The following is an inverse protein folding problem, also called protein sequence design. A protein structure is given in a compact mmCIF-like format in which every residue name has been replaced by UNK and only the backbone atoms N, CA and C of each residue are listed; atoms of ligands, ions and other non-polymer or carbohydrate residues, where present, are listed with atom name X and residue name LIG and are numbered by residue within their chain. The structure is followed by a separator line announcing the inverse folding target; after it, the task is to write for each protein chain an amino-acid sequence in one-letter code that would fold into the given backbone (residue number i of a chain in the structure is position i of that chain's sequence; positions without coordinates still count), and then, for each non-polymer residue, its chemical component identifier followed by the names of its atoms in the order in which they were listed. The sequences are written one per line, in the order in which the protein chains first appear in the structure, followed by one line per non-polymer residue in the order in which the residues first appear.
data_IF_506402942222
#
_entry.id   IF_506402942222
#
_cell.length_a   1.000
_cell.length_b   1.000
_cell.length_c   1.000
_cell.angle_alpha   90.00
_cell.angle_beta   90.00
_cell.angle_gamma   90.00
#
_symmetry.space_group_name_H-M   'P 1'
#
loop_
_entity.id
_entity.type
_entity.pdbx_description
1 polymer ?
#
# COMPACT_ATOMS: atom_id res chain seq x y z
N UNK A 1 -1.08 20.84 1.87
CA UNK A 1 -0.47 19.72 1.55
C UNK A 1 -1.27 18.95 0.33
N UNK A 2 -1.23 18.90 -0.58
CA UNK A 2 -1.74 18.03 -1.50
C UNK A 2 -2.35 16.32 -0.99
N UNK A 3 -3.61 16.43 -1.07
CA UNK A 3 -3.76 15.20 -0.94
C UNK A 3 -5.01 15.29 -1.43
N UNK A 4 -5.39 13.89 -1.97
CA UNK A 4 -3.91 12.74 -1.59
C UNK A 4 -2.92 13.06 -2.43
N UNK A 5 -1.82 12.36 -2.14
CA UNK A 5 -0.28 12.68 -3.01
C UNK A 5 -0.50 12.30 -4.48
N UNK A 6 0.12 12.70 -4.94
CA UNK A 6 -0.09 12.51 -6.83
C UNK A 6 0.08 10.89 -7.32
N UNK A 7 0.48 10.16 -6.52
CA UNK A 7 0.73 8.92 -6.31
C UNK A 7 -0.21 7.72 -5.47
N UNK A 8 -1.13 8.56 -4.68
CA UNK A 8 -1.85 7.81 -3.91
C UNK A 8 -3.47 7.88 -5.12
N UNK A 9 -4.06 6.53 -5.02
CA UNK A 9 -5.21 6.21 -5.40
C UNK A 9 -6.09 6.71 -4.59
N UNK A 10 -6.94 8.07 -4.66
CA UNK A 10 -8.72 8.09 -4.39
C UNK A 10 -9.45 7.23 -3.80
N UNK A 11 -9.57 6.38 -3.03
CA UNK A 11 -11.23 5.33 -2.88
C UNK A 11 -11.81 6.06 -2.42
N UNK A 12 -12.00 7.44 -1.75
CA UNK A 12 -13.29 8.29 -1.11
C UNK A 12 -12.49 9.58 -0.72
N UNK A 13 -13.97 10.19 -0.75
CA UNK A 13 -13.56 11.86 0.07
C UNK A 13 -15.11 12.40 0.35
N UNK A 14 -15.21 12.92 1.48
CA UNK A 14 -16.50 13.51 1.67
C UNK A 14 -15.82 15.23 2.73
N UNK A 15 -16.96 15.27 3.15
CA UNK A 15 -16.72 16.60 4.03
C UNK A 15 -17.41 16.33 5.03
N UNK A 16 -16.70 17.12 6.34
CA UNK A 16 -18.24 17.08 7.76
C UNK A 16 -18.90 17.99 7.06
N UNK A 17 -20.22 17.36 7.44
CA UNK A 17 -21.53 17.74 7.47
C UNK A 17 -21.44 19.38 8.23
N UNK A 18 -21.27 19.54 9.29
CA UNK A 18 -20.99 20.72 10.52
C UNK A 18 -19.96 21.85 10.27
N UNK A 19 -18.88 21.12 9.69
CA UNK A 19 -17.30 21.52 9.27
C UNK A 19 -16.86 21.53 7.89
N UNK A 20 -17.69 22.39 6.52
CA UNK A 20 -17.58 22.41 5.81
C UNK A 20 -15.95 22.45 5.26
N UNK A 21 -14.96 22.64 6.23
CA UNK A 21 -13.64 22.91 5.84
C UNK A 21 -12.86 21.55 6.13
N UNK A 22 -13.58 20.93 6.98
CA UNK A 22 -12.53 19.60 7.58
C UNK A 22 -13.53 18.79 6.52
N UNK A 23 -12.06 18.21 5.80
CA UNK A 23 -12.17 16.83 4.93
C UNK A 23 -11.49 15.41 5.02
N UNK A 24 -12.31 14.49 4.62
CA UNK A 24 -11.87 13.41 4.85
C UNK A 24 -11.66 12.56 3.79
N UNK A 25 -9.94 12.23 2.86
CA UNK A 25 -9.78 11.36 1.95
C UNK A 25 -9.36 10.33 2.47
N UNK A 26 -9.88 8.97 1.70
CA UNK A 26 -10.01 7.85 2.20
C UNK A 26 -8.59 7.00 0.71
N UNK A 27 -7.20 7.09 1.20
CA UNK A 27 -6.83 6.41 0.11
C UNK A 27 -6.35 4.99 0.28
N UNK A 28 -5.72 4.71 -0.96
CA UNK A 28 -5.40 3.42 -0.99
C UNK A 28 -3.99 2.73 -0.36
N UNK A 29 -3.76 3.62 0.62
CA UNK A 29 -2.70 3.51 2.14
C UNK A 29 -3.33 3.52 2.99
N UNK A 30 -3.87 4.89 3.54
CA UNK A 30 -4.01 5.85 4.39
C UNK A 30 -5.68 6.52 4.30
N UNK A 31 -5.82 7.11 5.42
CA UNK A 31 -7.12 7.44 5.90
C UNK A 31 -6.48 8.98 6.35
N UNK A 32 -6.96 10.53 5.68
CA UNK A 32 -6.50 11.62 6.65
C UNK A 32 -7.45 12.20 6.88
N UNK A 33 -7.61 13.24 7.57
CA UNK A 33 -8.59 14.01 8.04
C UNK A 33 -7.59 15.18 8.03
N UNK A 34 -8.07 16.27 7.41
CA UNK A 34 -7.77 17.90 6.72
C UNK A 34 -8.35 18.84 7.57
N UNK A 35 -7.96 19.35 8.53
CA UNK A 35 -8.59 20.54 9.08
C UNK A 35 -7.81 21.96 8.19
N UNK A 36 -8.03 23.30 8.93
CA UNK A 36 -7.81 24.58 8.38
C UNK A 36 -5.87 24.52 8.22
N UNK A 37 -5.06 24.14 9.28
CA UNK A 37 -4.17 24.27 9.94
C UNK A 37 -3.62 22.74 9.87
N UNK A 38 -4.50 21.58 10.20
CA UNK A 38 -3.83 19.89 10.44
C UNK A 38 -4.14 19.01 9.65
N UNK A 39 -3.35 18.15 9.85
CA UNK A 39 -3.67 16.89 8.94
C UNK A 39 -3.06 16.34 10.28
N UNK A 40 -4.22 14.81 10.29
CA UNK A 40 -4.24 13.78 10.93
C UNK A 40 -4.82 12.79 9.99
N UNK A 41 -3.32 11.67 10.00
CA UNK A 41 -3.26 10.72 9.02
C UNK A 41 -3.15 9.02 10.22
N UNK A 42 -3.64 8.10 9.13
CA UNK A 42 -3.87 6.48 9.75
C UNK A 42 -3.47 5.68 8.44
N UNK A 43 -2.87 4.98 8.28
CA UNK A 43 -2.19 4.24 7.79
C UNK A 43 -3.43 2.65 8.05
N UNK A 44 -4.01 2.33 6.28
CA UNK A 44 -4.79 0.84 6.70
C UNK A 44 -4.50 -0.06 7.24
N UNK A 45 -3.16 -0.49 7.13
CA UNK A 45 -2.37 -1.40 8.04
C UNK A 45 -2.40 -0.89 9.90
N UNK A 46 -2.34 0.61 10.06
CA UNK A 46 -2.57 0.47 11.43
C UNK A 46 -3.94 0.99 12.15
N UNK A 47 -4.74 0.74 11.33
CA UNK A 47 -6.15 0.45 12.11
C UNK A 47 -6.35 -0.77 12.88
N UNK A 48 -6.62 -0.33 13.92
CA UNK A 48 -7.40 -1.53 14.83
C UNK A 48 -9.17 -2.15 14.88
N UNK A 49 -9.40 -0.63 15.74
CA UNK A 49 -10.60 -0.69 16.08
C UNK A 49 -11.73 0.24 15.32
N UNK A 50 -12.87 -0.30 14.76
CA UNK A 50 -13.23 1.36 14.37
C UNK A 50 -15.29 1.32 15.05
N UNK A 51 -15.21 2.31 16.18
CA UNK A 51 -15.86 2.41 16.65
C UNK A 51 -17.25 3.50 15.88
N UNK A 52 -18.39 3.15 15.86
CA UNK A 52 -19.40 3.82 15.34
C UNK A 52 -20.28 4.56 16.42
N UNK A 53 -20.29 6.07 16.79
CA UNK A 53 -21.25 6.45 17.62
C UNK A 53 -22.08 7.17 16.91
N UNK A 54 -23.47 7.48 17.31
CA UNK A 54 -24.31 8.69 16.83
C UNK A 54 -25.30 9.18 17.54
N UNK A 55 -25.01 10.36 17.85
CA UNK A 55 -25.70 11.41 18.71
C UNK A 55 -26.99 11.91 18.03
N UNK A 56 -27.81 12.51 18.97
CA UNK A 56 -28.96 12.48 18.68
C UNK A 56 -29.19 13.61 17.44
N UNK A 57 -28.34 14.15 16.98
CA UNK A 57 -27.93 15.17 16.07
C UNK A 57 -27.74 14.48 14.68
N UNK A 58 -26.48 13.91 14.92
CA UNK A 58 -26.14 13.06 13.88
C UNK A 58 -27.10 11.76 12.90
N UNK A 59 -28.15 10.77 13.86
CA UNK A 59 -29.20 10.65 13.75
C UNK A 59 -30.42 11.56 12.76
N UNK A 60 -30.64 12.64 13.41
CA UNK A 60 -31.45 13.75 12.85
C UNK A 60 -31.37 14.19 11.42
N UNK A 61 -29.38 13.87 11.27
CA UNK A 61 -28.71 14.48 9.75
C UNK A 61 -28.73 13.34 9.06
N UNK A 62 -29.00 12.06 9.50
CA UNK A 62 -28.26 11.11 8.46
C UNK A 62 -26.65 11.03 8.60
N UNK A 63 -25.83 10.97 9.68
CA UNK A 63 -24.96 11.67 9.51
C UNK A 63 -24.43 10.34 10.97
N UNK A 64 -22.99 9.84 11.15
CA UNK A 64 -22.38 9.28 12.22
C UNK A 64 -20.85 9.38 12.69
N UNK A 65 -20.57 9.14 13.95
CA UNK A 65 -19.11 9.85 14.16
C UNK A 65 -18.15 8.50 14.09
N UNK A 66 -17.30 8.46 13.85
CA UNK A 66 -16.12 6.99 13.89
C UNK A 66 -14.95 7.35 14.40
N UNK A 67 -14.70 6.70 15.31
CA UNK A 67 -12.99 6.85 16.17
C UNK A 67 -12.74 5.41 15.30
N UNK A 68 -11.38 5.94 15.30
CA UNK A 68 -10.42 4.82 14.82
C UNK A 68 -8.99 4.58 15.88
N UNK A 69 -9.60 3.99 16.52
CA UNK A 69 -7.90 3.16 17.19
C UNK A 69 -7.07 2.93 16.07
N UNK A 70 -5.87 3.33 16.60
CA UNK A 70 -4.74 3.09 16.07
C UNK A 70 -3.98 1.85 16.69
N UNK A 71 -3.37 0.49 15.99
CA UNK A 71 -2.89 -0.28 16.18
C UNK A 71 -1.47 -0.40 17.48
N UNK A 72 -1.98 -0.88 18.64
CA UNK A 72 -0.48 -0.66 19.06
C UNK A 72 0.25 0.34 19.52
N UNK A 73 -0.75 1.50 19.41
CA UNK A 73 -0.43 2.75 20.02
C UNK A 73 -1.00 3.46 20.99
N UNK A 74 -0.26 4.43 22.10
CA UNK A 74 -1.20 5.48 22.83
C UNK A 74 -1.45 6.81 22.30
N UNK A 75 -1.60 6.92 21.47
CA UNK A 75 -2.12 7.77 20.39
C UNK A 75 -3.44 7.98 20.32
N UNK A 76 -3.83 9.33 20.56
CA UNK A 76 -5.42 9.72 20.23
C UNK A 76 -6.12 8.94 18.76
N UNK A 77 -7.30 8.24 19.04
CA UNK A 77 -7.94 7.79 17.90
C UNK A 77 -8.29 8.64 16.91
N UNK A 78 -8.74 8.78 15.29
CA UNK A 78 -8.85 9.10 14.03
C UNK A 78 -9.92 9.50 14.51
N UNK A 79 -10.92 10.90 14.20
CA UNK A 79 -12.17 11.15 14.54
C UNK A 79 -12.89 11.55 13.20
N UNK A 80 -13.14 10.67 12.65
CA UNK A 80 -14.19 11.53 11.37
C UNK A 80 -15.89 11.75 11.78
N UNK A 81 -16.19 13.48 12.21
CA UNK A 81 -17.55 13.24 12.78
C UNK A 81 -18.45 13.72 11.64
N UNK A 82 -20.02 13.53 11.86
CA UNK A 82 -20.51 14.20 10.78
C UNK A 82 -20.77 13.18 9.34
N UNK A 83 -20.04 12.03 9.07
CA UNK A 83 -19.90 11.10 8.20
C UNK A 83 -21.62 10.63 7.73
N UNK A 84 -21.75 11.20 6.43
CA UNK A 84 -23.03 10.33 6.10
C UNK A 84 -22.60 8.64 5.46
N UNK A 85 -23.81 8.02 5.53
CA UNK A 85 -23.17 6.47 5.49
C UNK A 85 -22.33 5.74 6.55
N UNK A 86 -21.82 6.25 7.54
CA UNK A 86 -21.20 5.65 8.44
C UNK A 86 -20.80 4.38 8.89
N UNK A 87 -22.09 3.45 8.65
CA UNK A 87 -22.08 2.09 9.04
C UNK A 87 -21.36 1.34 7.79
N UNK A 88 -21.24 1.90 6.46
CA UNK A 88 -20.98 1.65 5.31
C UNK A 88 -19.15 1.77 5.22
N UNK A 89 -18.60 3.26 5.64
CA UNK A 89 -17.43 3.57 5.68
C UNK A 89 -16.86 2.58 6.68
N UNK A 90 -17.33 2.42 8.16
CA UNK A 90 -16.56 1.76 9.05
C UNK A 90 -16.38 0.37 8.45
N UNK A 91 -17.78 -0.24 7.94
CA UNK A 91 -17.44 -1.61 7.75
C UNK A 91 -16.16 -1.89 6.28
N UNK A 92 -15.86 -1.20 5.62
CA UNK A 92 -15.03 -0.72 4.21
C UNK A 92 -13.59 -0.45 5.62
N UNK A 93 -13.77 0.59 6.10
CA UNK A 93 -12.52 0.32 6.91
C UNK A 93 -12.06 -0.76 7.61
N UNK A 94 -12.99 -1.49 8.04
CA UNK A 94 -12.90 -2.83 8.53
C UNK A 94 -12.19 -3.77 7.63
N UNK A 95 -12.85 -3.98 6.75
CA UNK A 95 -12.31 -4.70 5.67
C UNK A 95 -11.16 -4.29 5.11
N UNK A 96 -10.78 -3.13 4.60
CA UNK A 96 -9.68 -2.22 4.42
C UNK A 96 -8.52 -3.01 5.53
N UNK A 97 -8.82 -3.00 6.72
CA UNK A 97 -7.80 -2.89 7.66
C UNK A 97 -7.69 -4.30 8.52
N UNK A 98 -8.70 -5.40 7.99
CA UNK A 98 -8.07 -6.55 7.84
C UNK A 98 -8.00 -7.53 7.29
N UNK A 99 -8.48 -7.50 5.72
CA UNK A 99 -7.66 -7.64 4.77
C UNK A 99 -7.20 -6.45 3.72
N UNK A 100 -6.05 -6.27 3.84
CA UNK A 100 -5.13 -5.70 2.70
C UNK A 100 -5.03 -6.26 1.44
N UNK A 101 -5.59 -7.54 1.71
CA UNK A 101 -5.51 -8.23 0.34
C UNK A 101 -6.55 -8.22 -0.36
N UNK A 102 -7.43 -7.26 -0.30
CA UNK A 102 -9.01 -7.71 -1.26
C UNK A 102 -7.87 -6.29 -2.18
N UNK A 103 -8.09 -6.48 -3.57
CA UNK A 103 -7.93 -5.85 -4.27
C UNK A 103 -9.15 -4.86 -4.64
N UNK A 104 -9.09 -3.46 -3.95
CA UNK A 104 -9.80 -2.39 -3.86
C UNK A 104 -9.87 -1.24 -4.85
N UNK A 105 -11.26 -1.56 -5.58
CA UNK A 105 -11.05 -0.77 -6.94
C UNK A 105 -12.28 0.47 -6.69
N UNK A 106 -12.34 1.39 -7.48
CA UNK A 106 -12.90 2.71 -7.26
C UNK A 106 -14.67 2.16 -7.67
N UNK A 107 -14.97 0.85 -7.98
CA UNK A 107 -16.32 0.50 -7.89
C UNK A 107 -16.27 -0.54 -7.10
N UNK A 108 -15.63 -1.10 -6.23
CA UNK A 108 -15.50 -1.86 -5.17
C UNK A 108 -16.12 -0.93 -4.09
N UNK A 109 -15.27 0.13 -3.89
CA UNK A 109 -15.41 0.96 -2.78
C UNK A 109 -16.93 1.47 -2.92
N UNK A 110 -17.43 2.12 -4.05
CA UNK A 110 -18.53 2.49 -4.30
C UNK A 110 -19.67 1.99 -4.22
N UNK A 111 -19.67 0.78 -4.49
CA UNK A 111 -20.72 -0.93 -3.98
C UNK A 111 -20.64 -0.80 -2.54
N UNK A 112 -19.63 -1.03 -2.19
CA UNK A 112 -19.21 -1.24 -0.77
C UNK A 112 -20.24 -0.29 0.29
N UNK A 113 -20.34 1.71 0.04
CA UNK A 113 -20.40 2.81 0.37
C UNK A 113 -21.86 2.70 -0.07
N UNK A 114 -22.62 2.10 -0.93
CA UNK A 114 -24.12 1.92 -1.56
C UNK A 114 -24.53 0.70 -0.72
N UNK A 115 -24.02 -0.29 -0.26
CA UNK A 115 -24.89 -1.04 0.80
C UNK A 115 -25.47 -0.78 1.35
N UNK A 116 -26.72 -1.10 1.46
CA UNK A 116 -27.61 -0.38 3.00
C UNK A 116 -27.17 -1.80 4.39
N UNK A 117 -26.72 -1.57 5.06
CA UNK A 117 -26.72 -3.22 5.88
C UNK A 117 -28.15 -2.87 6.56
N UNK A 118 -29.17 -3.81 6.77
CA UNK A 118 -30.53 -3.97 7.13
C UNK A 118 -30.03 -4.10 8.62
N UNK A 119 -30.63 -3.20 9.27
CA UNK A 119 -31.03 -3.04 10.63
C UNK A 119 -31.44 -4.17 10.98
N UNK A 120 -30.57 -4.94 11.53
CA UNK A 120 -31.52 -6.65 11.54
C UNK A 120 -31.69 -5.93 13.32
N UNK A 121 -32.53 -6.03 13.63
CA UNK A 121 -32.99 -5.52 15.40
C UNK A 121 -32.76 -6.90 16.00
N UNK A 122 -31.33 -6.34 16.41
CA UNK A 122 -30.96 -7.04 17.48
C UNK A 122 -31.71 -7.12 18.94
N UNK A 123 -33.13 -8.01 18.56
CA UNK A 123 -33.82 -8.22 20.24
C UNK A 123 -32.88 -9.76 20.80
N UNK A 124 -32.32 -9.48 21.91
CA UNK A 124 -32.05 -9.94 22.93
C UNK A 124 -31.29 -11.60 22.67
N UNK A 125 -31.30 -11.89 21.29
CA UNK A 125 -31.16 -13.35 21.55
C UNK A 125 -29.29 -13.05 20.77
N UNK A 126 -28.27 -13.03 21.75
CA UNK A 126 -26.84 -13.19 20.59
C UNK A 126 -25.76 -13.00 21.94
N UNK A 127 -25.74 -13.54 23.06
CA UNK A 127 -25.25 -13.65 24.49
C UNK A 127 -24.49 -14.74 24.28
N UNK A 128 -24.60 -15.95 22.73
CA UNK A 128 -24.08 -17.55 23.35
C UNK A 128 -23.41 -17.75 22.00
N UNK A 129 -22.99 -16.62 20.90
CA UNK A 129 -21.83 -16.95 19.92
C UNK A 129 -20.74 -15.98 19.82
N UNK A 130 -20.75 -15.51 21.31
CA UNK A 130 -19.09 -14.67 21.52
C UNK A 130 -18.25 -15.34 22.61
N UNK A 131 -18.84 -16.86 23.22
CA UNK A 131 -17.65 -17.45 24.08
C UNK A 131 -16.87 -19.00 23.38
N UNK A 132 -17.45 -18.90 22.05
CA UNK A 132 -17.20 -20.09 21.05
C UNK A 132 -15.96 -19.12 20.62
N UNK A 133 -15.72 -17.80 20.01
CA UNK A 133 -14.73 -17.29 18.81
C UNK A 133 -13.08 -17.02 19.59
N UNK A 134 -13.16 -17.06 21.15
CA UNK A 134 -12.14 -17.23 22.01
C UNK A 134 -10.62 -18.14 21.85
N UNK A 135 -11.19 -18.96 21.55
CA UNK A 135 -10.12 -20.43 21.51
C UNK A 135 -9.39 -20.46 20.09
N UNK A 136 -10.34 -20.02 18.85
CA UNK A 136 -9.90 -19.65 18.00
C UNK A 136 -8.67 -19.15 17.43
N UNK A 137 -9.25 -18.03 18.11
CA UNK A 137 -7.64 -16.83 17.53
C UNK A 137 -6.71 -17.31 18.37
N UNK A 138 -6.75 -17.93 19.88
CA UNK A 138 -5.77 -18.17 20.82
C UNK A 138 -4.44 -19.53 19.62
N UNK A 139 -5.39 -20.29 18.76
CA UNK A 139 -4.62 -21.42 18.25
C UNK A 139 -4.15 -20.86 16.45
N UNK A 140 -4.63 -19.36 16.65
CA UNK A 140 -4.24 -19.15 15.21
C UNK A 140 -2.69 -18.51 15.23
N UNK A 141 -2.70 -18.11 16.80
CA UNK A 141 -1.29 -17.08 17.39
C UNK A 141 -0.12 -18.35 17.41
N UNK A 142 -0.96 -19.02 17.53
CA UNK A 142 0.27 -20.66 18.22
C UNK A 142 1.24 -21.12 16.43
N UNK A 143 0.74 -20.56 15.55
CA UNK A 143 1.02 -21.21 14.37
C UNK A 143 1.89 -20.56 13.75
N UNK A 144 1.85 -19.04 14.38
CA UNK A 144 2.51 -17.71 13.20
C UNK A 144 3.87 -17.51 13.58
N UNK A 145 4.51 -18.19 14.57
CA UNK A 145 5.97 -18.37 14.68
C UNK A 145 6.99 -19.11 14.99
N UNK A 146 6.84 -19.86 13.48
CA UNK A 146 7.80 -21.06 12.95
C UNK A 146 8.09 -19.89 11.69
N UNK A 147 8.88 -19.53 11.64
CA UNK A 147 9.80 -18.36 10.55
C UNK A 147 10.61 -19.22 9.68
N UNK A 148 9.86 -20.08 8.58
CA UNK A 148 10.25 -20.45 7.77
C UNK A 148 10.27 -19.28 6.49
N UNK A 149 11.21 -18.91 6.14
CA UNK A 149 11.56 -17.54 4.80
C UNK A 149 10.50 -18.54 3.85
N UNK A 150 9.62 -17.85 3.58
CA UNK A 150 8.62 -18.36 2.17
C UNK A 150 8.84 -18.44 1.36
N UNK A 151 9.15 -19.58 0.43
CA UNK A 151 10.09 -19.46 -0.60
C UNK A 151 9.36 -18.43 -2.31
N UNK A 152 10.02 -18.18 -2.46
CA UNK A 152 9.63 -17.27 -3.49
C UNK A 152 9.10 -18.43 -4.84
N UNK A 153 7.79 -17.39 -5.35
CA UNK A 153 6.92 -18.32 -6.23
C UNK A 153 7.43 -17.42 -7.51
N UNK A 154 8.12 -18.68 -8.47
CA UNK A 154 8.52 -17.86 -10.54
C UNK A 154 7.44 -18.65 -10.71
N UNK A 155 6.71 -17.79 -12.08
CA UNK A 155 5.96 -17.61 -12.66
C UNK A 155 6.49 -18.77 -13.83
N UNK A 156 5.70 -19.67 -14.22
CA UNK A 156 6.09 -20.70 -15.27
C UNK A 156 6.71 -19.81 -16.27
N UNK A 157 6.30 -18.54 -16.75
CA UNK A 157 6.57 -18.56 -18.08
C UNK A 157 7.46 -17.14 -17.74
N UNK A 158 7.82 -16.58 -16.79
CA UNK A 158 8.92 -15.11 -16.15
C UNK A 158 10.11 -15.90 -17.48
N UNK A 159 10.20 -14.51 -17.41
CA UNK A 159 11.21 -14.06 -18.87
C UNK A 159 12.96 -14.04 -18.59
N UNK A 160 13.02 -14.26 -17.52
CA UNK A 160 14.45 -14.71 -17.02
C UNK A 160 14.36 -15.92 -15.98
N UNK A 161 13.22 -16.10 -15.18
CA UNK A 161 13.62 -17.28 -14.33
C UNK A 161 12.25 -18.37 -14.85
N UNK A 162 12.05 -18.83 -15.85
CA UNK A 162 10.44 -19.80 -15.76
C UNK A 162 11.01 -20.37 -15.01
N UNK A 163 9.44 -21.00 -14.30
CA UNK A 163 9.69 -22.08 -13.40
C UNK A 163 11.16 -22.27 -12.17
N UNK A 164 11.22 -20.93 -12.04
CA UNK A 164 12.78 -20.83 -11.06
C UNK A 164 14.00 -20.96 -11.72
N UNK A 165 14.46 -21.41 -13.07
CA UNK A 165 15.39 -21.47 -13.36
C UNK A 165 15.73 -20.68 -14.51
N UNK A 166 17.04 -20.31 -14.31
CA UNK A 166 17.70 -18.77 -14.85
C UNK A 166 17.92 -19.11 -16.21
N UNK A 167 17.40 -18.44 -16.95
CA UNK A 167 17.97 -18.77 -18.43
C UNK A 167 19.24 -18.62 -18.21
N UNK A 168 19.66 -18.78 -19.97
CA UNK A 168 21.27 -18.85 -20.24
C UNK A 168 21.58 -17.00 -20.60
N UNK A 169 22.74 -16.88 -20.40
CA UNK A 169 23.11 -15.25 -20.57
C UNK A 169 22.83 -15.00 -21.72
N UNK A 170 22.85 -15.30 -22.89
CA UNK A 170 22.68 -15.00 -24.22
C UNK A 170 21.42 -14.87 -24.73
N UNK A 171 20.01 -15.69 -24.01
CA UNK A 171 19.05 -15.53 -24.44
C UNK A 171 18.37 -14.12 -23.15
N UNK A 172 18.72 -14.36 -22.30
CA UNK A 172 18.72 -13.06 -21.27
C UNK A 172 18.84 -11.13 -21.93
N UNK A 173 19.99 -11.43 -22.55
CA UNK A 173 20.75 -10.99 -22.96
C UNK A 173 19.90 -9.93 -24.53
N UNK A 174 19.69 -11.09 -25.68
CA UNK A 174 18.49 -10.87 -26.53
C UNK A 174 16.84 -10.42 -26.27
N UNK A 175 16.84 -11.34 -25.00
CA UNK A 175 15.50 -10.78 -24.69
C UNK A 175 15.48 -9.06 -23.81
N UNK A 176 16.79 -8.89 -23.17
CA UNK A 176 16.69 -7.37 -22.35
C UNK A 176 16.86 -6.55 -23.70
N UNK A 177 17.42 -6.59 -24.92
CA UNK A 177 17.83 -5.75 -26.09
C UNK A 177 16.60 -5.83 -26.83
N UNK A 178 15.62 -7.01 -27.27
CA UNK A 178 15.13 -7.05 -28.47
C UNK A 178 13.35 -6.48 -27.88
N UNK A 179 13.01 -6.73 -26.25
CA UNK A 179 11.94 -6.58 -25.92
C UNK A 179 11.70 -5.11 -24.53
N UNK A 180 13.36 -5.30 -23.47
CA UNK A 180 13.15 -4.83 -22.47
C UNK A 180 13.54 -3.38 -22.57
N UNK A 181 14.48 -2.82 -23.59
CA UNK A 181 15.08 -1.69 -24.10
C UNK A 181 14.14 -0.92 -25.04
N UNK A 182 13.35 -1.26 -26.21
CA UNK A 182 12.61 -0.64 -26.39
C UNK A 182 11.52 -0.09 -26.09
N UNK A 183 11.15 -0.87 -25.08
CA UNK A 183 9.90 -0.79 -24.09
C UNK A 183 10.26 0.70 -23.21
N UNK A 184 11.62 0.19 -22.54
CA UNK A 184 12.76 1.15 -21.64
C UNK A 184 12.40 2.58 -21.97
N UNK A 185 12.89 2.69 -23.45
CA UNK A 185 13.65 3.76 -23.97
C UNK A 185 12.34 4.87 -23.64
N UNK A 186 11.28 4.38 -24.52
CA UNK A 186 9.24 5.03 -24.11
C UNK A 186 9.00 5.31 -23.09
N UNK A 187 9.18 4.40 -22.05
CA UNK A 187 8.80 4.30 -20.73
C UNK A 187 9.27 5.48 -20.00
N UNK A 188 10.83 5.32 -19.93
CA UNK A 188 11.44 6.23 -19.18
C UNK A 188 12.22 7.38 -19.59
N UNK A 189 12.05 7.94 -21.16
CA UNK A 189 11.90 8.88 -21.96
C UNK A 189 11.91 10.64 -21.04
N UNK A 190 10.02 10.78 -20.50
CA UNK A 190 9.70 11.77 -19.70
C UNK A 190 10.66 11.65 -18.51
N UNK A 191 11.09 11.05 -17.81
CA UNK A 191 11.75 10.53 -16.54
C UNK A 191 13.53 10.83 -17.28
N UNK A 192 13.99 10.66 -18.17
CA UNK A 192 15.51 10.68 -18.61
C UNK A 192 15.79 11.44 -19.57
N UNK A 193 14.95 12.56 -20.04
CA UNK A 193 15.04 13.47 -20.74
C UNK A 193 15.17 13.03 -22.28
N UNK A 194 14.45 12.08 -22.66
CA UNK A 194 14.85 11.55 -24.04
C UNK A 194 14.82 10.02 -24.43
N UNK A 195 14.42 9.39 -25.31
CA UNK A 195 14.39 7.81 -25.39
C UNK A 195 16.16 7.32 -25.35
N UNK A 196 17.04 8.33 -25.98
CA UNK A 196 18.31 8.38 -26.80
C UNK A 196 19.29 8.31 -25.19
N UNK A 197 18.48 8.95 -24.14
CA UNK A 197 19.15 8.85 -23.05
C UNK A 197 18.95 7.53 -21.97
N UNK A 198 18.22 6.49 -22.29
CA UNK A 198 17.94 5.35 -21.73
C UNK A 198 18.75 4.53 -22.43
N UNK A 199 19.51 3.92 -21.56
CA UNK A 199 20.40 2.71 -21.70
C UNK A 199 20.64 2.00 -20.58
N UNK A 200 20.99 0.87 -20.59
CA UNK A 200 21.39 -0.33 -19.95
C UNK A 200 21.78 0.13 -18.76
N UNK A 201 21.90 1.11 -18.14
CA UNK A 201 23.02 1.96 -17.34
C UNK A 201 22.18 2.91 -16.54
N UNK A 202 21.01 3.43 -17.02
CA UNK A 202 19.40 3.50 -16.34
C UNK A 202 18.92 2.89 -15.64
N UNK A 203 18.98 1.56 -15.70
CA UNK A 203 18.36 0.71 -15.09
C UNK A 203 19.41 0.16 -13.70
N UNK A 204 20.47 -0.29 -14.51
CA UNK A 204 21.75 -1.43 -13.54
C UNK A 204 22.57 -0.15 -13.17
N UNK A 205 22.62 0.93 -13.47
CA UNK A 205 23.59 1.62 -12.96
C UNK A 205 25.26 1.67 -13.81
N UNK A 206 26.07 2.90 -13.89
CA UNK A 206 27.06 3.17 -13.88
C UNK A 206 28.05 1.65 -14.59
N UNK A 207 28.30 1.22 -13.47
CA UNK A 207 29.02 -0.22 -12.83
C UNK A 207 28.40 -1.56 -13.28
N UNK A 208 27.26 -1.51 -14.13
CA UNK A 208 26.60 -3.01 -14.48
C UNK A 208 27.33 -3.96 -14.43
N UNK A 209 28.33 -3.52 -15.99
CA UNK A 209 29.07 -4.51 -16.14
C UNK A 209 30.15 -5.79 -15.20
N UNK A 210 30.28 -4.64 -14.07
CA UNK A 210 31.04 -5.97 -12.97
C UNK A 210 30.64 -6.22 -12.20
N UNK A 211 29.57 -5.85 -12.17
CA UNK A 211 28.07 -6.84 -11.06
C UNK A 211 28.11 -7.67 -11.75
N UNK A 212 28.15 -8.20 -12.91
CA UNK A 212 27.50 -9.11 -14.10
C UNK A 212 26.03 -8.55 -14.86
N UNK A 213 25.67 -7.41 -14.80
CA UNK A 213 24.23 -6.58 -14.63
C UNK A 213 23.24 -7.14 -13.26
N UNK A 214 24.01 -7.16 -12.47
CA UNK A 214 22.94 -7.89 -11.07
C UNK A 214 22.52 -5.88 -11.04
N UNK A 215 21.43 -5.69 -11.35
CA UNK A 215 20.35 -4.52 -10.17
C UNK A 215 20.66 -3.95 -9.30
N UNK A 216 21.29 -2.96 -9.03
CA UNK A 216 22.00 -2.56 -7.64
C UNK A 216 20.75 -2.99 -6.20
N UNK A 217 20.16 -4.01 -6.48
CA UNK A 217 19.37 -4.40 -5.91
C UNK A 217 19.80 -3.63 -4.31
N UNK A 218 18.64 -3.31 -3.37
CA UNK A 218 18.72 -2.67 -2.14
C UNK A 218 19.97 -3.77 -1.24
N UNK A 219 21.21 -3.65 -1.02
CA UNK A 219 22.11 -4.00 0.27
C UNK A 219 20.83 -3.43 1.38
N UNK A 220 20.62 -4.26 2.31
CA UNK A 220 19.63 -4.52 3.16
C UNK A 220 19.80 -2.15 3.61
N UNK A 221 18.82 -2.09 3.48
CA UNK A 221 18.48 -0.48 3.88
C UNK A 221 18.84 -0.21 5.30
N UNK A 222 19.96 0.78 4.96
CA UNK A 222 20.09 1.35 6.55
C UNK A 222 18.93 1.73 6.63
N UNK A 223 18.73 1.80 8.16
CA UNK A 223 17.51 2.18 8.69
C UNK A 223 17.92 3.53 9.03
N UNK A 224 15.82 3.93 8.47
CA UNK A 224 15.97 6.07 7.99
C UNK A 224 16.59 6.61 9.06
N UNK A 225 17.38 7.32 8.95
CA UNK A 225 18.11 8.35 10.06
C UNK A 225 16.61 9.54 10.21
N UNK A 226 15.50 9.59 9.90
CA UNK A 226 14.73 10.28 10.50
C UNK A 226 14.04 9.61 11.72
N UNK A 227 14.40 10.20 12.73
CA UNK A 227 13.80 9.79 14.09
C UNK A 227 12.34 9.39 14.27
N UNK A 228 11.85 8.37 13.84
CA UNK A 228 11.76 7.79 15.03
C UNK A 228 9.95 8.83 15.74
N UNK A 229 9.95 9.08 15.62
CA UNK A 229 8.26 9.71 16.03
C UNK A 229 7.24 9.43 15.60
N UNK A 230 6.63 8.13 16.77
CA UNK A 230 5.03 7.73 16.36
C UNK A 230 5.30 6.06 15.82
N UNK A 231 6.39 5.58 15.27
CA UNK A 231 6.28 4.45 14.49
C UNK A 231 7.48 3.22 14.94
N UNK A 232 7.82 3.68 16.63
CA UNK A 232 9.17 2.44 16.73
C UNK A 232 8.49 1.41 17.96
N UNK A 233 6.77 1.41 18.05
CA UNK A 233 6.47 0.16 18.68
C UNK A 233 6.36 -0.92 17.62
N UNK A 234 6.88 -1.07 16.12
CA UNK A 234 6.22 -2.03 15.09
C UNK A 234 7.14 -2.81 14.67
N UNK A 235 8.12 -3.83 15.91
CA UNK A 235 8.77 -4.65 15.55
C UNK A 235 7.80 -6.13 14.98
N UNK A 236 8.81 -6.52 13.54
CA UNK A 236 8.35 -8.12 13.18
C UNK A 236 6.47 -8.30 12.55
N UNK A 237 6.56 -7.93 11.52
CA UNK A 237 5.54 -8.08 10.79
C UNK A 237 4.16 -7.74 10.45
N UNK A 238 3.79 -6.25 10.99
CA UNK A 238 3.06 -5.58 10.65
C UNK A 238 2.80 -4.21 9.84
N UNK A 239 3.78 -3.59 10.51
CA UNK A 239 4.04 -2.42 10.04
C UNK A 239 4.41 -1.96 8.33
N UNK A 240 4.56 -0.91 7.78
CA UNK A 240 4.24 0.15 7.05
C UNK A 240 5.64 -0.27 6.48
N UNK A 241 5.89 -1.03 5.08
CA UNK A 241 7.02 -1.64 4.96
C UNK A 241 8.41 -1.01 4.69
N UNK A 242 9.21 -0.53 5.20
CA UNK A 242 10.74 -0.20 5.28
C UNK A 242 10.89 0.43 4.05
N UNK A 243 10.98 -0.17 2.82
CA UNK A 243 10.85 0.25 1.66
C UNK A 243 9.31 0.85 1.30
N UNK A 244 8.56 0.83 1.64
CA UNK A 244 7.54 1.69 1.60
C UNK A 244 7.43 2.85 2.39
N UNK A 245 8.32 3.04 2.88
CA UNK A 245 8.69 4.21 3.95
C UNK A 245 9.28 4.55 3.61
N UNK A 246 10.94 3.89 3.32
CA UNK A 246 11.94 4.87 2.59
C UNK A 246 11.58 5.19 1.28
N UNK A 247 10.69 5.19 -0.09
CA UNK A 247 10.20 5.50 -1.00
C UNK A 247 9.06 6.91 -0.52
N UNK A 248 8.86 6.62 0.43
CA UNK A 248 7.48 7.49 1.07
C UNK A 248 8.24 9.07 1.46
N UNK A 249 9.15 8.71 2.21
CA UNK A 249 10.59 9.36 2.93
C UNK A 249 11.04 10.05 1.75
N UNK A 250 11.94 9.69 1.33
CA UNK A 250 12.73 9.47 -0.66
C UNK A 250 12.09 10.78 -1.50
N UNK A 251 10.63 10.50 -1.32
CA UNK A 251 9.28 11.33 -2.71
C UNK A 251 8.95 12.30 -1.74
N UNK A 252 8.52 12.25 -0.55
CA UNK A 252 8.11 13.75 0.54
C UNK A 252 9.36 14.63 0.49
N UNK A 253 10.23 14.13 0.02
CA UNK A 253 11.74 15.04 0.72
C UNK A 253 11.58 16.50 -0.48
N UNK A 254 11.27 16.08 -1.69
CA UNK A 254 11.05 17.00 -2.81
C UNK A 254 9.96 16.68 -3.51
N UNK A 255 9.58 18.11 -4.17
CA UNK A 255 8.48 17.96 -4.58
C UNK A 255 8.61 17.53 -6.38
N UNK A 256 9.20 17.49 -6.98
CA UNK A 256 9.77 17.23 -8.25
C UNK A 256 9.61 15.59 -8.31
N UNK A 257 10.67 15.12 -7.27
CA UNK A 257 10.20 13.47 -6.61
C UNK A 257 9.06 13.03 -6.99
N UNK A 258 7.80 13.45 -6.19
CA UNK A 258 6.71 13.00 -6.29
C UNK A 258 5.87 12.51 -7.60
N UNK A 259 6.09 13.58 -8.52
CA UNK A 259 5.37 13.48 -10.04
C UNK A 259 6.22 12.53 -10.51
N UNK A 260 7.39 12.34 -10.42
CA UNK A 260 8.34 10.88 -11.23
C UNK A 260 7.49 9.59 -10.48
N UNK A 261 7.68 9.74 -9.16
CA UNK A 261 7.46 8.62 -8.47
C UNK A 261 5.95 8.21 -8.66
N UNK A 262 4.96 8.45 -9.09
CA UNK A 262 3.33 8.56 -9.28
C UNK A 262 3.66 7.79 -10.67
N UNK A 263 4.49 8.51 -11.52
CA UNK A 263 4.78 7.86 -13.07
C UNK A 263 4.85 6.43 -12.66
N UNK A 264 6.14 6.07 -12.08
CA UNK A 264 6.99 5.12 -11.99
C UNK A 264 5.96 4.24 -11.60
N UNK A 265 5.53 4.09 -10.22
CA UNK A 265 4.29 3.36 -10.02
C UNK A 265 3.31 2.73 -10.71
N UNK A 266 2.44 3.86 -11.35
CA UNK A 266 1.57 3.57 -12.60
C UNK A 266 1.93 3.37 -14.09
N UNK A 267 2.64 3.84 -14.18
CA UNK A 267 3.18 3.39 -15.80
C UNK A 267 4.53 2.26 -15.96
N UNK A 268 5.79 3.01 -15.00
CA UNK A 268 6.95 1.91 -15.43
C UNK A 268 6.68 0.75 -14.79
N UNK A 269 6.79 0.44 -13.40
CA UNK A 269 6.88 -0.75 -12.63
C UNK A 269 5.53 -1.65 -13.32
N UNK A 270 4.40 -1.21 -13.65
CA UNK A 270 3.43 -2.01 -14.17
C UNK A 270 4.03 -2.34 -15.53
N UNK A 271 4.52 -2.12 -16.51
CA UNK A 271 4.91 -2.24 -17.94
C UNK A 271 5.87 -3.05 -17.94
N UNK A 272 6.83 -2.80 -16.81
CA UNK A 272 8.63 -3.86 -17.00
C UNK A 272 8.03 -5.60 -15.90
N UNK A 273 6.86 -5.40 -14.96
CA UNK A 273 6.08 -6.45 -14.68
C UNK A 273 5.34 -7.55 -15.57
N UNK A 274 4.80 -6.52 -16.37
CA UNK A 274 4.04 -7.46 -17.58
C UNK A 274 5.51 -8.07 -18.75
N UNK A 275 6.38 -7.35 -19.15
CA UNK A 275 7.50 -7.63 -19.78
C UNK A 275 8.15 -8.98 -19.19
N UNK A 276 7.98 -8.84 -17.92
CA UNK A 276 9.00 -9.93 -17.49
C UNK A 276 8.04 -10.59 -16.78
N UNK A 277 6.66 -11.12 -17.06
CA UNK A 277 5.57 -11.69 -17.01
C UNK A 277 5.63 -12.36 -15.10
N UNK A 278 5.36 -10.89 -14.36
CA UNK A 278 5.31 -11.11 -13.07
C UNK A 278 4.37 -10.04 -12.40
N UNK A 279 3.86 -10.09 -11.39
CA UNK A 279 2.77 -9.44 -10.77
C UNK A 279 3.50 -7.89 -10.56
N UNK A 280 3.16 -6.69 -10.63
CA UNK A 280 3.31 -5.83 -9.79
C UNK A 280 3.78 -5.13 -8.74
N UNK A 281 4.91 -4.80 -8.16
CA UNK A 281 4.78 -4.66 -6.63
C UNK A 281 3.37 -3.83 -6.32
N UNK A 282 2.73 -4.72 -5.54
CA UNK A 282 1.29 -4.04 -4.93
C UNK A 282 1.74 -3.28 -3.48
N UNK A 283 1.47 -1.84 -3.53
CA UNK A 283 1.94 -0.97 -2.57
C UNK A 283 1.03 -1.24 -1.14
N UNK A 284 -0.23 -1.81 -1.47
CA UNK A 284 -1.08 -1.85 -0.23
C UNK A 284 -0.81 -3.01 0.45
N UNK A 285 0.57 -3.72 0.12
CA UNK A 285 0.77 -5.17 0.63
C UNK A 285 2.12 -5.12 1.16
N UNK A 286 2.26 -5.96 2.50
CA UNK A 286 3.46 -6.22 2.99
C UNK A 286 5.12 -6.32 2.03
N UNK A 287 6.23 -5.95 2.45
CA UNK A 287 7.11 -6.65 1.24
C UNK A 287 7.28 -7.98 1.26
N UNK A 288 6.82 -8.70 2.00
CA UNK A 288 6.79 -10.44 2.51
C UNK A 288 6.25 -10.91 1.29
N UNK A 289 4.96 -10.08 1.31
CA UNK A 289 3.93 -10.65 0.34
C UNK A 289 4.25 -10.40 -1.37
N UNK A 290 4.75 -9.20 -1.81
CA UNK A 290 5.53 -8.74 -3.10
C UNK A 290 6.53 -9.63 -3.37
N UNK A 291 7.63 -9.74 -2.08
CA UNK A 291 8.64 -10.75 -2.55
C UNK A 291 8.46 -11.85 -2.73
N UNK A 292 7.53 -12.70 -2.00
CA UNK A 292 7.07 -14.34 -1.93
C UNK A 292 6.17 -14.43 -3.51
N UNK A 293 6.23 -13.61 -4.59
CA UNK A 293 5.35 -13.37 -5.59
C UNK A 293 6.65 -12.93 -6.34
N UNK A 294 7.63 -12.92 -6.33
CA UNK A 294 8.65 -12.28 -6.97
C UNK A 294 7.93 -10.81 -7.95
N UNK A 295 7.30 -10.18 -7.23
CA UNK A 295 6.65 -8.96 -7.73
C UNK A 295 7.77 -8.03 -8.19
N UNK A 296 7.74 -7.11 -9.45
CA UNK A 296 8.52 -6.55 -9.68
C UNK A 296 8.35 -5.06 -9.00
N UNK A 297 8.66 -4.19 -8.42
CA UNK A 297 8.85 -2.70 -7.63
C UNK A 297 9.81 -2.35 -7.37
N UNK A 298 9.85 -0.73 -7.42
CA UNK A 298 10.74 0.55 -7.28
C UNK A 298 12.06 -0.40 -6.53
N UNK A 299 12.41 -1.05 -5.58
CA UNK A 299 13.17 -1.70 -4.92
C UNK A 299 14.46 -2.75 -5.82
N UNK A 300 13.90 -3.19 -7.43
CA UNK A 300 14.22 -3.89 -8.02
C UNK A 300 15.19 -2.50 -8.51
N UNK A 301 14.80 -1.89 -8.74
CA UNK A 301 15.59 -0.41 -9.73
C UNK A 301 16.51 0.78 -8.97
N UNK A 302 15.53 0.88 -7.54
CA UNK A 302 16.79 1.79 -6.53
C UNK A 302 17.46 1.37 -5.42
N UNK A 303 18.90 2.11 -5.99
CA UNK A 303 19.48 1.94 -4.43
C UNK A 303 19.00 3.02 -3.01
N UNK A 304 19.33 2.41 -2.21
CA UNK A 304 18.59 3.62 -1.04
C UNK A 304 20.33 3.73 -0.52
N UNK A 305 21.22 4.69 -0.91
CA UNK A 305 21.88 4.69 0.13
C UNK A 305 21.89 5.26 1.66
#
# INVERSE_FOLDING_TARGET
MDVPLPWERQLWSARAWIAPWRRYVLTDMRLVVIDDERSDEIALQDMSEIHRSESWLDRAAGTSTLNIERRGSRSSPLVLRGVRRGAQLAALLELLATDPRASIDDVAVREALRWEPQRVDRGLRNGVAMLAAAPVALLAAAITFGGDVEAISYPADDAIYPAGRKRDREAIVQFMETAVMPWARRALAPVAGGEDRVTCATCHGTGAPSRDWRMPSVGRLPEPQFRQIGWDGYGAGVGMDAQMRNALYGYLAESDKQAKAAYMREVVVPGMARLLHRPPYDFTRSYEYNRTRFAIGCYHCHRVN
#
